data_IF_409044115086
#
_entry.id   IF_409044115086
#
_cell.length_a   1.000
_cell.length_b   1.000
_cell.length_c   1.000
_cell.angle_alpha   90.00
_cell.angle_beta   90.00
_cell.angle_gamma   90.00
#
_symmetry.space_group_name_H-M   'P 1'
#
loop_
_entity.id
_entity.type
_entity.pdbx_description
1 polymer ?
#
# COMPACT_ATOMS: atom_id res chain seq x y z
N UNK A 1 -2.23 -25.67 9.23
CA UNK A 1 -3.18 -24.93 9.30
C UNK A 1 -3.09 -23.76 8.77
N UNK A 2 -3.48 -23.19 7.47
CA UNK A 2 -2.66 -21.63 6.80
C UNK A 2 -3.85 -20.62 7.95
N UNK A 3 -3.07 -20.58 8.90
CA UNK A 3 -3.36 -19.11 9.47
C UNK A 3 -3.97 -17.67 8.77
N UNK A 4 -5.02 -18.00 8.36
CA UNK A 4 -6.02 -16.75 7.82
C UNK A 4 -5.67 -15.42 8.80
N UNK A 5 -4.67 -14.36 7.73
CA UNK A 5 -4.27 -13.00 8.34
C UNK A 5 -5.08 -11.83 8.07
N UNK A 6 -5.63 -11.34 8.83
CA UNK A 6 -6.59 -10.16 8.83
C UNK A 6 -5.76 -9.37 7.34
N UNK A 7 -6.52 -8.79 6.76
CA UNK A 7 -6.48 -6.72 5.90
C UNK A 7 -6.15 -6.07 6.56
N UNK A 8 -5.59 -5.41 6.81
CA UNK A 8 -5.35 -3.79 6.73
C UNK A 8 -5.40 -3.22 5.28
N UNK A 9 -5.62 -1.76 5.76
CA UNK A 9 -5.25 -0.54 4.68
C UNK A 9 -4.60 0.56 4.77
N UNK A 10 -3.40 0.47 4.22
CA UNK A 10 -2.75 1.68 4.54
C UNK A 10 -2.63 3.13 3.45
N UNK A 11 -3.10 4.24 3.71
CA UNK A 11 -3.16 5.11 2.58
C UNK A 11 -1.55 6.19 3.06
N UNK A 12 -1.40 6.22 1.77
CA UNK A 12 0.25 7.40 1.99
C UNK A 12 -0.62 8.78 1.82
N UNK A 13 -0.63 9.49 2.79
CA UNK A 13 -0.99 10.71 2.88
C UNK A 13 0.39 12.04 2.20
N UNK A 14 1.32 11.20 2.03
CA UNK A 14 2.06 12.54 1.59
C UNK A 14 2.48 12.32 0.10
N UNK A 15 3.31 13.72 -0.08
CA UNK A 15 3.57 14.05 -1.49
C UNK A 15 4.96 13.21 -2.27
N UNK A 16 5.60 12.39 -1.04
CA UNK A 16 6.93 11.60 -1.46
C UNK A 16 6.18 9.95 -1.66
N UNK A 17 7.24 9.25 -2.04
CA UNK A 17 7.37 7.86 -1.68
C UNK A 17 7.81 6.86 -0.21
N UNK A 18 6.89 6.58 0.33
CA UNK A 18 7.46 5.85 1.62
C UNK A 18 7.65 4.15 1.26
N UNK A 19 8.39 3.33 2.44
CA UNK A 19 8.27 2.61 2.34
C UNK A 19 7.63 1.75 3.45
N UNK A 20 6.33 1.08 3.92
CA UNK A 20 5.82 0.18 4.59
C UNK A 20 6.83 -1.33 4.66
N UNK A 21 6.66 -1.26 6.31
CA UNK A 21 7.46 -2.60 6.83
C UNK A 21 6.54 -3.23 7.48
N UNK A 22 5.73 -4.38 7.29
CA UNK A 22 5.55 -5.31 7.84
C UNK A 22 6.15 -6.36 9.06
N UNK A 23 6.45 -6.26 10.08
CA UNK A 23 7.14 -7.27 10.86
C UNK A 23 6.15 -7.95 12.12
N UNK A 24 6.26 -9.38 11.56
CA UNK A 24 4.87 -10.18 12.49
C UNK A 24 6.11 -11.04 13.48
N UNK A 25 5.11 -11.66 13.79
CA UNK A 25 5.34 -13.06 14.42
C UNK A 25 6.08 -14.13 13.58
N UNK A 26 6.86 -15.11 13.66
CA UNK A 26 7.53 -16.06 13.05
C UNK A 26 8.48 -16.00 11.71
N UNK A 27 9.16 -14.82 11.98
CA UNK A 27 9.85 -14.35 11.13
C UNK A 27 8.89 -13.89 9.76
N UNK A 28 7.80 -13.60 10.11
CA UNK A 28 6.86 -13.36 9.08
C UNK A 28 6.98 -11.10 8.41
N UNK A 29 7.32 -11.25 7.06
CA UNK A 29 8.10 -9.92 6.91
C UNK A 29 7.43 -9.35 5.51
N UNK A 30 7.23 -8.58 5.34
CA UNK A 30 6.07 -7.89 4.34
C UNK A 30 7.12 -6.39 3.85
N UNK A 31 7.32 -5.90 2.77
CA UNK A 31 7.97 -5.12 2.54
C UNK A 31 7.28 -4.12 1.32
N UNK A 32 6.65 -3.36 1.00
CA UNK A 32 6.21 -2.40 -0.36
C UNK A 32 6.65 -0.88 0.13
N UNK A 33 7.10 -0.54 -1.73
CA UNK A 33 7.05 0.75 -1.82
C UNK A 33 5.64 1.79 -2.14
N UNK A 34 5.19 2.46 -1.02
CA UNK A 34 4.17 3.41 -1.28
C UNK A 34 4.28 4.36 -1.97
N UNK A 35 3.18 4.83 -2.96
CA UNK A 35 3.61 5.78 -3.65
C UNK A 35 2.71 7.18 -3.36
N UNK A 36 2.50 8.05 -3.83
CA UNK A 36 2.64 9.56 -3.22
C UNK A 36 0.80 9.27 -3.51
N UNK A 37 -0.19 9.00 -2.18
CA UNK A 37 -1.58 9.22 -2.14
C UNK A 37 -2.20 7.74 -2.35
N UNK A 38 -1.51 6.76 -2.65
CA UNK A 38 -1.73 5.18 -3.23
C UNK A 38 -2.15 4.49 -1.83
N UNK A 39 -3.13 4.09 -2.20
CA UNK A 39 -4.00 3.04 -0.82
C UNK A 39 -3.16 1.24 -1.72
N UNK A 40 -2.95 1.01 -0.09
CA UNK A 40 -2.45 -0.38 -0.23
C UNK A 40 -3.64 -1.27 0.99
N UNK A 41 -4.01 -2.66 0.56
CA UNK A 41 -4.91 -3.64 0.85
C UNK A 41 -3.63 -4.71 1.12
N UNK A 42 -3.03 -5.21 2.40
CA UNK A 42 -2.22 -6.01 2.78
C UNK A 42 -2.79 -6.90 3.79
N UNK A 43 -2.55 -8.08 3.66
CA UNK A 43 -2.61 -8.87 4.99
C UNK A 43 -1.48 -9.54 5.61
N UNK A 44 -1.77 -9.62 6.97
CA UNK A 44 -0.74 -9.49 7.99
C UNK A 44 -1.09 -10.58 9.53
N UNK A 45 -0.28 -11.11 9.91
CA UNK A 45 -1.06 -11.45 11.18
C UNK A 45 -1.07 -9.77 12.43
N UNK A 46 -2.13 -10.39 13.07
CA UNK A 46 -2.70 -8.99 13.65
C UNK A 46 -1.57 -8.59 15.14
N UNK A 47 -0.62 -9.12 14.97
CA UNK A 47 0.50 -8.92 16.24
C UNK A 47 1.81 -8.24 15.49
N UNK A 48 1.55 -7.95 14.41
CA UNK A 48 2.74 -7.49 13.71
C UNK A 48 2.60 -5.95 13.84
N UNK A 49 4.29 -5.25 13.85
CA UNK A 49 3.83 -3.98 13.45
C UNK A 49 4.63 -3.37 12.13
N UNK A 50 3.77 -2.36 12.34
CA UNK A 50 3.83 -1.48 11.16
C UNK A 50 4.99 -0.42 10.80
N UNK A 51 5.81 -0.28 9.98
CA UNK A 51 6.71 0.88 10.09
C UNK A 51 7.29 1.52 8.45
N UNK A 52 6.50 2.56 8.81
CA UNK A 52 6.78 3.71 7.53
C UNK A 52 8.23 4.39 7.43
N UNK A 53 9.15 3.90 6.79
CA UNK A 53 10.30 4.93 6.83
C UNK A 53 10.24 5.49 5.15
N UNK A 54 10.55 6.53 5.32
CA UNK A 54 10.75 7.82 4.09
C UNK A 54 12.74 7.75 4.01
N UNK A 55 12.85 8.79 2.60
CA UNK A 55 13.94 8.75 2.14
C UNK A 55 14.23 10.60 2.82
N UNK A 56 15.03 10.28 4.16
CA UNK A 56 16.04 11.88 5.02
C UNK A 56 17.05 12.19 4.43
N UNK A 57 17.54 13.19 4.84
CA UNK A 57 18.83 13.62 4.48
C UNK A 57 20.01 12.93 4.38
N UNK A 58 19.42 12.01 4.89
CA UNK A 58 20.84 11.15 5.07
C UNK A 58 20.84 9.53 4.49
N UNK A 59 19.81 9.26 3.88
CA UNK A 59 19.15 7.91 3.57
C UNK A 59 18.04 7.95 4.24
N UNK A 60 17.77 6.29 4.05
CA UNK A 60 16.50 5.67 4.83
C UNK A 60 16.00 6.33 6.08
N UNK A 61 15.00 6.77 6.47
CA UNK A 61 14.53 6.93 8.09
C UNK A 61 13.30 6.60 8.43
N UNK A 62 13.50 5.74 9.76
CA UNK A 62 12.21 5.51 10.20
C UNK A 62 11.51 6.36 10.97
N UNK A 63 10.41 6.74 10.17
CA UNK A 63 9.22 8.20 10.49
C UNK A 63 7.90 7.61 11.31
N UNK A 64 7.80 6.21 11.52
CA UNK A 64 6.78 5.80 12.23
C UNK A 64 6.46 4.50 12.18
N UNK A 65 6.06 4.08 14.04
CA UNK A 65 5.65 2.98 14.00
C UNK A 65 4.21 2.62 14.56
N UNK A 66 3.85 1.60 13.93
CA UNK A 66 2.21 1.49 14.98
C UNK A 66 1.95 -0.14 14.63
N UNK A 67 0.84 -0.32 15.38
CA UNK A 67 0.14 -1.92 15.22
C UNK A 67 -0.48 -1.86 14.27
N UNK A 68 -0.40 -3.59 13.31
CA UNK A 68 -1.30 -3.97 12.55
C UNK A 68 -2.30 -3.54 12.76
N UNK A 69 -2.94 -4.02 14.19
CA UNK A 69 -4.45 -3.43 14.59
C UNK A 69 -5.09 -2.22 14.31
N UNK A 70 -4.51 -0.68 14.21
CA UNK A 70 -4.82 -0.13 13.62
C UNK A 70 -5.55 0.34 11.95
N UNK A 71 -4.66 -0.49 11.43
CA UNK A 71 -4.81 -0.35 10.07
C UNK A 71 -6.37 -2.06 9.69
N UNK A 72 -6.83 -2.44 10.38
CA UNK A 72 -7.34 -3.65 9.92
C UNK A 72 -8.94 -2.83 9.50
N UNK A 73 -9.01 -3.48 8.57
CA UNK A 73 -10.57 -3.49 7.84
C UNK A 73 -11.10 -4.62 7.34
N UNK A 74 -12.88 -4.06 7.87
CA UNK A 74 -13.92 -5.49 7.81
C UNK A 74 -13.67 -5.72 6.28
N UNK A 75 -14.35 -6.45 5.98
CA UNK A 75 -14.26 -7.69 4.56
C UNK A 75 -15.34 -6.57 3.61
N UNK A 76 -16.24 -5.76 4.19
CA UNK A 76 -16.60 -4.73 2.99
C UNK A 76 -15.72 -3.33 2.77
N UNK A 77 -15.29 -3.06 3.74
CA UNK A 77 -13.85 -1.86 2.98
C UNK A 77 -12.94 -2.63 2.17
N UNK A 78 -12.45 -3.67 2.46
CA UNK A 78 -11.68 -4.34 1.71
C UNK A 78 -12.19 -4.51 0.55
N UNK A 79 -13.80 -4.86 0.07
CA UNK A 79 -14.06 -4.96 -1.43
C UNK A 79 -14.33 -3.87 -2.03
N UNK A 80 -14.51 -2.66 -1.49
CA UNK A 80 -14.45 -1.18 -1.75
C UNK A 80 -13.51 -1.14 -2.40
N UNK A 81 -12.00 -0.77 -1.98
CA UNK A 81 -10.93 -0.22 -1.93
C UNK A 81 -10.32 -1.39 -3.53
N UNK A 82 -10.91 -2.89 -3.53
CA UNK A 82 -9.96 -3.68 -4.49
C UNK A 82 -11.25 -3.01 -5.64
N UNK A 83 -12.52 -2.93 -5.63
CA UNK A 83 -13.58 -2.64 -6.72
C UNK A 83 -12.79 -1.27 -7.46
N UNK A 84 -12.40 -0.31 -6.40
CA UNK A 84 -11.73 0.72 -6.98
C UNK A 84 -10.65 0.73 -7.67
N UNK A 85 -9.48 0.50 -7.20
CA UNK A 85 -8.19 0.01 -7.37
C UNK A 85 -8.35 -0.55 -9.06
N UNK A 86 -9.40 -1.58 -9.31
CA UNK A 86 -9.81 -2.31 -10.64
C UNK A 86 -10.64 -1.28 -11.59
N UNK A 87 -11.48 -0.05 -11.27
CA UNK A 87 -11.60 0.78 -12.12
C UNK A 87 -11.11 1.64 -12.90
N UNK A 88 -9.69 1.84 -12.29
CA UNK A 88 -8.84 2.85 -12.41
C UNK A 88 -7.51 2.25 -13.73
N UNK A 89 -8.00 1.00 -13.83
CA UNK A 89 -7.07 0.28 -14.99
C UNK A 89 -7.69 0.00 -16.51
N UNK A 90 -8.95 0.45 -16.83
CA UNK A 90 -9.68 0.59 -17.94
C UNK A 90 -9.40 2.00 -18.40
N UNK A 91 -8.64 3.26 -17.97
CA UNK A 91 -8.87 4.46 -18.80
C UNK A 91 -7.97 4.95 -19.06
N UNK A 92 -6.72 4.70 -20.01
CA UNK A 92 -5.74 5.03 -20.94
C UNK A 92 -5.57 4.56 -22.34
N UNK A 93 -6.12 4.66 -23.36
CA UNK A 93 -5.68 3.91 -24.26
C UNK A 93 -6.20 5.23 -25.49
N UNK A 94 -6.24 6.37 -24.70
CA UNK A 94 -6.43 7.71 -25.62
C UNK A 94 -4.88 8.54 -25.77
N UNK A 95 -4.18 8.36 -26.88
CA UNK A 95 -2.91 8.78 -27.14
C UNK A 95 -2.04 8.95 -28.83
N UNK A 96 -2.84 9.37 -29.56
CA UNK A 96 -2.90 10.02 -31.23
C UNK A 96 -1.98 9.18 -31.87
N UNK A 97 -2.72 9.96 -33.51
CA UNK A 97 -2.65 8.95 -34.42
C UNK A 97 -2.81 9.98 -35.57
N UNK A 98 -3.21 11.54 -35.01
CA UNK A 98 -3.42 12.50 -35.94
C UNK A 98 -1.81 13.10 -36.39
N UNK A 99 -1.10 12.90 -37.54
CA UNK A 99 -0.09 13.79 -38.33
C UNK A 99 -0.18 13.54 -39.52
N UNK A 100 -1.09 14.91 -39.97
CA UNK A 100 -0.81 15.30 -41.45
C UNK A 100 -0.23 15.19 -42.83
N UNK A 101 -1.11 15.94 -43.33
CA UNK A 101 -0.82 15.70 -45.14
C UNK A 101 0.59 15.40 -45.54
N UNK A 102 1.29 14.91 -47.03
CA UNK A 102 2.66 15.21 -47.88
C UNK A 102 1.96 14.68 -49.02
#
# INVERSE_FOLDING_TARGET
>A
MDTVHPYCLFRNHNQRMVILRCVGPEHFFHEKVIFPFEDWLFSCPASSDVQIWSHGNGGTELVETFPASDLLVNEQKSLEVTAAMNLESEGSDDHLGLAIAG
#
